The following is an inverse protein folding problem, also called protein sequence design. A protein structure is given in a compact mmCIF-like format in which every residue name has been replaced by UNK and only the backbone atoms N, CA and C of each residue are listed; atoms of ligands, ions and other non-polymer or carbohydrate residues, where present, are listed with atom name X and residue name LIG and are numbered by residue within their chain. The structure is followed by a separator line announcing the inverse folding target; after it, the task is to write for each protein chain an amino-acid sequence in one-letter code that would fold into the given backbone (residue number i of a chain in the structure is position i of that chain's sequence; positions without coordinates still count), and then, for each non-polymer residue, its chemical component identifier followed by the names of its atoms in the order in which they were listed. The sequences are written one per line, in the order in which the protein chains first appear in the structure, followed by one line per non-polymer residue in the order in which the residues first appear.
data_IF_391657261297
#
_entry.id   IF_391657261297
#
_cell.length_a   1.000
_cell.length_b   1.000
_cell.length_c   1.000
_cell.angle_alpha   90.00
_cell.angle_beta   90.00
_cell.angle_gamma   90.00
#
_symmetry.space_group_name_H-M   'P 1'
#
loop_
_entity.id
_entity.type
_entity.pdbx_description
1 polymer ?
#
# COMPACT_ATOMS: atom_id res chain seq x y z
N UNK A 1 -7.72 8.49 33.05
CA UNK A 1 -6.95 6.95 33.57
C UNK A 1 -6.03 7.16 32.53
N UNK A 2 -4.47 6.29 32.82
CA UNK A 2 -3.24 6.04 31.68
C UNK A 2 -3.71 4.88 31.22
N UNK A 3 -3.58 4.94 29.83
CA UNK A 3 -3.79 3.44 29.16
C UNK A 3 -2.59 2.31 29.62
N UNK A 4 -2.69 1.43 30.21
CA UNK A 4 -1.10 0.54 30.08
C UNK A 4 -1.03 -0.11 28.59
N UNK A 5 -0.15 0.24 28.54
CA UNK A 5 0.69 -1.05 27.22
C UNK A 5 1.59 -1.88 27.64
N UNK A 6 1.62 -3.36 27.20
CA UNK A 6 2.64 -4.01 27.63
C UNK A 6 3.18 -4.19 26.24
N UNK A 7 5.01 -4.99 26.30
CA UNK A 7 5.12 -5.20 25.08
C UNK A 7 5.48 -6.95 24.76
N UNK A 8 4.57 -7.54 23.57
CA UNK A 8 4.97 -8.56 23.13
C UNK A 8 5.86 -8.80 22.32
N UNK A 9 6.42 -9.99 22.39
CA UNK A 9 7.68 -9.96 21.52
C UNK A 9 7.13 -11.04 20.38
N UNK A 10 7.46 -10.38 19.13
CA UNK A 10 7.61 -11.79 18.08
C UNK A 10 8.90 -11.26 17.08
N UNK A 11 9.18 -12.05 16.51
CA UNK A 11 10.53 -12.92 15.08
C UNK A 11 10.44 -11.48 14.18
N UNK A 12 9.47 -11.46 14.18
CA UNK A 12 9.01 -10.33 12.90
C UNK A 12 7.75 -10.34 12.54
N UNK A 13 7.23 -9.36 11.72
CA UNK A 13 5.96 -8.59 11.95
C UNK A 13 4.97 -9.36 11.28
N UNK A 14 5.28 -10.89 10.48
CA UNK A 14 4.26 -11.85 10.25
C UNK A 14 4.06 -12.68 11.79
N UNK A 15 4.71 -12.68 12.59
CA UNK A 15 4.55 -13.40 13.71
C UNK A 15 3.76 -12.74 14.43
N UNK A 16 4.12 -10.89 14.84
CA UNK A 16 3.46 -10.43 15.37
C UNK A 16 1.88 -10.22 14.69
N UNK A 17 1.24 -10.36 13.43
CA UNK A 17 0.57 -10.79 12.93
C UNK A 17 -0.55 -11.74 13.13
N UNK A 18 0.07 -13.04 13.37
CA UNK A 18 -0.24 -14.80 13.77
C UNK A 18 -0.87 -14.15 15.70
N UNK A 19 0.76 -13.66 16.15
CA UNK A 19 0.00 -12.94 18.09
C UNK A 19 -1.13 -12.09 17.86
N UNK A 20 -1.89 -11.09 17.20
CA UNK A 20 -2.85 -10.71 17.09
C UNK A 20 -3.76 -11.34 16.64
N UNK A 21 -4.01 -12.19 15.62
CA UNK A 21 -5.02 -12.89 15.31
C UNK A 21 -5.16 -14.44 16.60
N UNK A 22 -4.12 -14.69 17.23
CA UNK A 22 -4.39 -15.60 18.12
C UNK A 22 -4.87 -14.90 19.72
N UNK A 23 -5.04 -13.85 19.64
CA UNK A 23 -5.39 -12.84 20.77
C UNK A 23 -4.40 -13.07 22.36
N UNK A 24 -2.68 -13.18 21.40
CA UNK A 24 -1.36 -12.95 22.34
C UNK A 24 -1.00 -11.42 22.26
N UNK A 25 -1.49 -10.78 21.38
CA UNK A 25 -1.48 -9.65 21.42
C UNK A 25 -2.62 -8.83 20.88
N UNK A 26 -2.49 -7.24 21.05
CA UNK A 26 -3.92 -6.53 20.77
C UNK A 26 -4.15 -5.82 19.84
N UNK A 27 -2.47 -5.08 18.97
CA UNK A 27 -2.61 -4.66 17.71
C UNK A 27 -0.39 -4.32 17.46
N UNK A 28 -0.54 -4.16 16.08
CA UNK A 28 0.25 -3.88 15.53
C UNK A 28 0.91 -2.93 14.51
N UNK A 29 1.56 -2.01 14.38
CA UNK A 29 1.97 -1.14 13.40
C UNK A 29 2.15 -1.76 11.68
N UNK A 30 1.57 -1.97 10.91
CA UNK A 30 1.51 -2.52 9.78
C UNK A 30 1.92 -1.86 8.53
N UNK A 31 2.13 -2.24 7.57
CA UNK A 31 2.46 -1.47 6.25
C UNK A 31 1.37 -1.99 5.43
N UNK A 32 0.39 -1.39 4.47
CA UNK A 32 -0.24 -2.03 3.37
C UNK A 32 -0.35 -3.46 2.75
N UNK A 33 1.14 -3.59 2.78
CA UNK A 33 1.43 -5.02 2.20
C UNK A 33 1.26 -6.08 3.78
N UNK A 34 1.22 -6.31 4.50
CA UNK A 34 1.01 -6.38 5.80
C UNK A 34 -0.44 -6.74 5.96
N UNK A 35 -1.03 -5.72 5.78
CA UNK A 35 -2.51 -5.56 5.75
C UNK A 35 -3.26 -6.60 4.46
N UNK A 36 -2.83 -6.76 3.37
CA UNK A 36 -2.70 -7.52 2.56
C UNK A 36 -2.65 -8.95 3.08
N UNK A 37 -1.50 -9.36 3.17
CA UNK A 37 -1.55 -10.37 4.13
C UNK A 37 -2.32 -11.03 5.32
N UNK A 38 -2.69 -9.87 6.62
CA UNK A 38 -3.74 -10.10 7.56
C UNK A 38 -5.19 -10.66 6.88
N UNK A 39 -5.54 -9.55 5.58
CA UNK A 39 -6.71 -10.29 5.42
C UNK A 39 -7.15 -11.29 4.33
N UNK A 40 -6.08 -12.31 4.15
CA UNK A 40 -5.97 -13.69 3.54
C UNK A 40 -5.91 -14.58 4.74
N UNK A 41 -5.15 -14.03 5.74
CA UNK A 41 -5.19 -15.04 7.42
C UNK A 41 -6.33 -16.08 7.24
N UNK A 42 -6.37 -16.95 7.71
CA UNK A 42 -7.64 -17.89 8.17
C UNK A 42 -8.76 -17.43 9.29
N UNK A 43 -9.56 -17.40 9.34
CA UNK A 43 -10.51 -16.71 10.69
C UNK A 43 -10.17 -15.53 11.05
N UNK A 44 -9.30 -14.52 10.25
CA UNK A 44 -9.11 -13.77 10.67
C UNK A 44 -10.23 -12.19 11.20
N UNK A 45 -9.89 -11.59 11.97
CA UNK A 45 -10.99 -10.42 12.06
C UNK A 45 -10.46 -8.81 12.24
N UNK A 46 -9.25 -9.02 11.77
CA UNK A 46 -8.24 -7.38 11.51
C UNK A 46 -9.18 -6.53 11.25
N UNK A 47 -8.83 -5.54 12.31
CA UNK A 47 -9.60 -3.91 11.55
C UNK A 47 -8.67 -2.83 11.89
N UNK A 48 -8.37 -1.85 10.84
CA UNK A 48 -7.47 -1.03 10.70
C UNK A 48 -8.53 -0.08 11.50
N UNK A 49 -7.73 0.66 12.97
CA UNK A 49 -8.61 1.52 13.63
C UNK A 49 -7.55 2.84 13.52
N UNK A 50 -6.59 2.89 13.04
CA UNK A 50 -5.52 4.34 13.17
C UNK A 50 -4.93 4.19 11.46
N UNK A 51 -4.13 5.35 11.05
CA UNK A 51 -3.54 5.40 10.22
C UNK A 51 -2.22 6.74 10.49
N UNK A 52 -1.15 6.30 9.61
CA UNK A 52 0.52 7.29 10.19
C UNK A 52 0.16 7.89 8.65
N UNK A 53 -0.09 9.50 9.27
CA UNK A 53 0.09 10.24 8.04
C UNK A 53 1.21 11.27 8.05
N UNK A 54 1.33 12.20 7.07
CA UNK A 54 2.51 13.09 7.67
C UNK A 54 1.81 14.63 8.01
N UNK A 55 2.92 15.12 8.01
CA UNK A 55 2.59 16.66 8.92
C UNK A 55 1.70 17.68 7.83
N UNK A 56 2.38 17.41 6.51
CA UNK A 56 2.23 18.21 5.66
C UNK A 56 0.69 17.88 4.70
N UNK A 57 0.49 16.45 4.80
CA UNK A 57 -0.89 16.11 3.92
C UNK A 57 -1.92 15.69 5.21
N UNK A 58 -1.91 15.86 6.27
CA UNK A 58 -2.88 15.25 7.47
C UNK A 58 -3.81 14.33 7.01
N UNK A 59 -5.10 15.18 6.20
CA UNK A 59 -6.42 14.74 5.68
C UNK A 59 -6.52 14.11 4.47
N UNK A 60 -5.29 13.96 3.77
CA UNK A 60 -5.62 12.93 2.62
C UNK A 60 -5.82 11.77 2.50
N UNK A 61 -6.40 11.13 1.76
CA UNK A 61 -6.80 9.58 2.21
C UNK A 61 -5.76 8.93 1.81
N UNK A 62 -5.28 8.69 0.63
CA UNK A 62 -4.06 7.86 0.60
C UNK A 62 -2.32 8.75 0.72
N UNK A 63 -1.47 7.95 1.05
CA UNK A 63 -0.06 8.53 1.72
C UNK A 63 0.66 9.20 0.27
N UNK A 64 0.19 8.73 -1.02
CA UNK A 64 0.31 9.51 -2.25
C UNK A 64 -0.48 8.88 -3.12
N UNK A 65 -1.14 9.56 -4.78
CA UNK A 65 -1.33 9.17 -5.64
C UNK A 65 -0.75 8.76 -6.64
N UNK A 66 -0.50 7.78 -7.43
CA UNK A 66 -0.10 7.65 -8.84
C UNK A 66 -0.58 8.26 -10.13
N UNK A 67 0.21 9.50 -10.93
CA UNK A 67 -0.18 9.66 -11.94
C UNK A 67 0.32 9.50 -13.12
N UNK A 68 -0.10 9.52 -14.18
CA UNK A 68 1.00 9.01 -15.89
C UNK A 68 1.08 11.08 -16.08
N UNK A 69 2.22 11.12 -16.43
CA UNK A 69 2.46 12.30 -17.43
C UNK A 69 2.33 12.65 -18.11
N UNK A 70 1.84 13.01 -19.31
CA UNK A 70 2.17 13.22 -20.43
C UNK A 70 2.64 14.65 -21.25
N UNK A 71 3.29 14.44 -22.54
CA UNK A 71 3.12 16.03 -23.47
C UNK A 71 2.35 16.33 -23.85
N UNK A 72 1.42 17.33 -23.65
CA UNK A 72 0.12 17.72 -24.66
C UNK A 72 0.43 17.85 -26.23
N UNK A 73 1.34 17.88 -26.81
CA UNK A 73 1.59 17.84 -28.22
C UNK A 73 1.66 16.58 -28.52
N UNK A 74 1.50 15.57 -27.95
CA UNK A 74 1.40 14.21 -28.11
C UNK A 74 0.33 13.31 -28.26
N UNK A 75 -0.98 14.27 -28.09
CA UNK A 75 -2.26 14.00 -28.47
C UNK A 75 -2.43 12.60 -27.68
N UNK A 76 -2.47 12.46 -26.85
CA UNK A 76 -2.74 10.91 -26.28
C UNK A 76 -4.32 11.14 -25.87
N UNK A 77 -5.26 9.99 -26.20
CA UNK A 77 -6.26 10.45 -25.72
C UNK A 77 -7.22 9.08 -24.95
N UNK A 78 -6.32 7.59 -24.75
CA UNK A 78 -6.43 6.86 -24.02
C UNK A 78 -5.11 5.90 -23.73
N UNK A 79 -5.07 4.80 -22.42
CA UNK A 79 -3.82 4.06 -22.53
C UNK A 79 -3.58 3.49 -23.38
N UNK A 80 -4.32 3.10 -24.29
CA UNK A 80 -3.41 2.91 -25.63
C UNK A 80 -2.70 2.97 -26.42
N UNK A 81 -2.26 4.54 -26.34
CA UNK A 81 -1.61 5.25 -26.92
C UNK A 81 -0.55 5.26 -26.70
N UNK A 82 -0.06 4.47 -25.53
CA UNK A 82 1.28 4.67 -24.86
C UNK A 82 2.00 3.37 -25.64
N UNK A 83 1.26 2.42 -26.29
CA UNK A 83 2.07 1.47 -26.60
C UNK A 83 3.13 1.85 -27.85
N UNK A 84 4.21 0.94 -27.26
CA UNK A 84 5.38 1.84 -28.80
C UNK A 84 5.73 3.02 -28.00
N UNK A 85 5.64 3.65 -27.26
CA UNK A 85 6.22 4.51 -26.58
C UNK A 85 7.10 4.28 -25.98
N UNK A 86 7.94 5.91 -25.63
CA UNK A 86 9.12 5.63 -24.84
C UNK A 86 8.71 5.76 -23.75
N UNK A 87 8.99 5.11 -22.22
CA UNK A 87 8.25 5.43 -20.78
C UNK A 87 9.72 5.88 -19.62
N UNK A 88 9.27 6.80 -18.66
CA UNK A 88 10.03 6.87 -17.98
C UNK A 88 9.66 7.22 -16.35
N UNK A 89 10.30 5.78 -15.72
CA UNK A 89 9.96 5.51 -14.65
C UNK A 89 10.91 5.76 -13.46
N UNK A 90 10.05 5.84 -11.60
CA UNK A 90 10.73 6.01 -10.50
C UNK A 90 11.84 5.06 -10.78
N UNK A 91 11.73 3.92 -10.83
CA UNK A 91 12.44 3.11 -10.45
C UNK A 91 12.37 1.53 -10.54
N UNK A 92 12.56 0.17 -10.57
CA UNK A 92 12.06 -1.01 -10.51
C UNK A 92 11.38 -1.45 -9.39
N UNK A 93 10.30 -1.59 -9.37
CA UNK A 93 9.73 -2.53 -8.31
C UNK A 93 8.91 -1.54 -7.18
N UNK A 94 8.68 -0.14 -7.17
CA UNK A 94 8.62 1.18 -7.22
C UNK A 94 6.71 1.19 -7.33
N UNK A 95 6.32 1.82 -6.55
CA UNK A 95 4.89 2.03 -6.57
C UNK A 95 4.62 2.32 -7.65
N UNK A 96 4.42 4.08 -8.05
CA UNK A 96 3.98 4.55 -8.68
C UNK A 96 4.74 4.48 -10.09
N UNK A 97 5.92 4.40 -10.12
CA UNK A 97 6.52 4.07 -11.18
C UNK A 97 6.99 3.07 -11.72
N UNK A 98 6.44 1.71 -10.89
CA UNK A 98 6.45 0.90 -11.85
C UNK A 98 5.03 -0.25 -11.94
N UNK A 99 4.75 -0.64 -10.35
CA UNK A 99 3.97 -1.97 -9.96
C UNK A 99 2.88 -0.99 -10.45
N UNK A 100 2.44 0.21 -10.24
CA UNK A 100 0.84 0.71 -10.38
C UNK A 100 0.83 0.44 -12.34
N UNK A 101 1.73 1.25 -12.63
CA UNK A 101 1.30 1.02 -14.18
C UNK A 101 1.52 -0.26 -14.91
N UNK A 102 2.51 -1.11 -14.43
CA UNK A 102 2.27 -2.06 -15.10
C UNK A 102 1.19 -3.41 -14.72
N UNK A 103 0.35 -2.94 -13.54
CA UNK A 103 -0.68 -3.25 -13.17
C UNK A 103 -1.88 -2.93 -13.83
N UNK A 104 -2.27 -1.71 -13.98
CA UNK A 104 -3.22 -0.84 -14.95
C UNK A 104 -3.12 -1.08 -16.46
N UNK A 105 -1.99 -1.10 -16.67
CA UNK A 105 -1.31 -1.59 -18.14
C UNK A 105 -1.35 -3.05 -18.64
N UNK A 106 -1.25 -4.08 -18.13
CA UNK A 106 -1.87 -5.53 -18.25
C UNK A 106 -3.55 -5.79 -18.12
N UNK A 107 -4.43 -5.37 -17.67
CA UNK A 107 -5.76 -4.95 -17.40
C UNK A 107 -6.30 -4.14 -18.65
N UNK A 108 -5.44 -3.72 -19.04
CA UNK A 108 -5.95 -2.16 -20.12
C UNK A 108 -6.17 -2.91 -21.75
N UNK A 109 -5.10 -4.26 -21.64
CA UNK A 109 -4.77 -4.97 -23.08
C UNK A 109 -3.54 -4.25 -24.11
#
# INVERSE_FOLDING_TARGET
AAIQVQCIAGRDRMECLEKVKAREADFVAVDPEDMYVAYHMANQDFSVFTEFRTLEEPKAEFRYEGIILVRKSDNFRSLADLRGKKSCHTGYGRNVGYKIPITKLKSAG
#
